data_IF_071425552378
#
_entry.id   IF_071425552378
#
_cell.length_a   1.000
_cell.length_b   1.000
_cell.length_c   1.000
_cell.angle_alpha   90.00
_cell.angle_beta   90.00
_cell.angle_gamma   90.00
#
_symmetry.space_group_name_H-M   'P 1'
#
loop_
_entity.id
_entity.type
_entity.pdbx_description
1 polymer ?
#
# COMPACT_ATOMS: atom_id res chain seq x y z
N UNK A 1 -13.54 15.37 -29.58
CA UNK A 1 -12.91 15.85 -27.90
C UNK A 1 -11.44 15.05 -28.29
N UNK A 2 -10.47 16.34 -28.35
CA UNK A 2 -8.99 15.64 -27.87
C UNK A 2 -9.14 15.04 -26.39
N UNK A 3 -9.33 14.32 -25.89
CA UNK A 3 -8.49 13.53 -24.22
C UNK A 3 -7.17 14.04 -24.63
N UNK A 4 -6.74 15.06 -23.56
CA UNK A 4 -5.55 15.38 -23.53
C UNK A 4 -4.61 14.29 -22.47
N UNK A 5 -3.74 13.85 -23.48
CA UNK A 5 -2.69 12.63 -23.24
C UNK A 5 -1.80 13.71 -22.02
N UNK A 6 -2.05 13.51 -20.82
CA UNK A 6 -1.41 13.92 -19.51
C UNK A 6 0.04 13.34 -19.63
N UNK A 7 1.03 14.29 -20.00
CA UNK A 7 2.26 13.49 -19.37
C UNK A 7 2.60 12.75 -18.51
N UNK A 8 2.76 10.97 -18.39
CA UNK A 8 3.13 10.35 -17.08
C UNK A 8 4.16 10.89 -16.68
N UNK A 9 4.01 12.11 -15.69
CA UNK A 9 5.11 12.72 -15.22
C UNK A 9 5.85 11.14 -14.32
N UNK A 10 6.77 10.84 -14.93
CA UNK A 10 8.00 9.75 -14.23
C UNK A 10 8.84 10.55 -13.04
N UNK A 11 7.88 11.38 -12.42
CA UNK A 11 8.88 11.76 -11.23
C UNK A 11 8.18 12.41 -9.87
N UNK A 12 7.13 11.74 -9.39
CA UNK A 12 6.13 12.05 -8.66
C UNK A 12 5.48 11.27 -7.75
N UNK A 13 5.85 9.82 -7.76
CA UNK A 13 5.35 8.55 -7.15
C UNK A 13 5.90 8.11 -5.57
N UNK A 14 6.96 8.86 -5.04
CA UNK A 14 7.38 8.68 -3.99
C UNK A 14 5.97 8.86 -3.13
N UNK A 15 5.56 8.00 -2.45
CA UNK A 15 4.89 7.70 -1.03
C UNK A 15 6.01 8.41 0.03
N UNK A 16 4.18 10.35 0.10
CA UNK A 16 5.10 10.93 0.81
C UNK A 16 5.49 10.95 1.53
N UNK A 17 6.74 10.92 2.28
CA UNK A 17 6.89 10.97 3.74
C UNK A 17 5.96 11.12 4.33
N UNK A 18 5.47 12.40 4.27
CA UNK A 18 4.00 13.31 5.39
C UNK A 18 2.51 11.77 5.29
N UNK A 19 2.56 10.57 4.89
CA UNK A 19 1.92 9.39 4.93
C UNK A 19 2.42 8.27 5.68
N UNK A 20 4.02 8.60 6.03
CA UNK A 20 4.53 7.51 7.30
C UNK A 20 3.84 7.22 8.66
N UNK A 21 3.18 8.78 8.91
CA UNK A 21 2.62 8.54 10.62
C UNK A 21 1.16 7.77 10.18
N UNK A 22 0.19 8.14 9.12
CA UNK A 22 -1.01 7.48 9.04
C UNK A 22 -0.67 5.76 8.66
N UNK A 23 0.59 5.58 7.88
CA UNK A 23 0.81 3.94 7.50
C UNK A 23 0.78 3.18 8.63
N UNK A 24 1.94 4.09 9.74
CA UNK A 24 2.42 2.97 11.31
C UNK A 24 1.13 3.35 11.63
N UNK A 25 -0.06 3.90 12.13
CA UNK A 25 -0.66 3.74 12.52
C UNK A 25 -2.36 3.44 11.79
N UNK A 26 -1.99 3.48 10.85
CA UNK A 26 -3.24 1.70 10.63
C UNK A 26 -3.60 0.62 10.90
N UNK A 27 -4.64 0.00 10.71
CA UNK A 27 -4.72 -1.28 11.79
C UNK A 27 -4.19 -2.40 10.88
N UNK A 28 -4.02 -2.21 9.35
CA UNK A 28 -3.28 -3.48 9.10
C UNK A 28 -1.50 -3.57 9.27
N UNK A 29 -1.01 -2.17 9.68
CA UNK A 29 0.78 -2.10 9.58
C UNK A 29 0.45 -2.33 11.29
N UNK A 30 -0.40 -2.05 12.40
CA UNK A 30 -0.63 -2.40 13.92
C UNK A 30 -0.46 -3.88 13.93
N UNK A 31 -1.50 -4.52 13.53
CA UNK A 31 -1.90 -5.72 13.39
C UNK A 31 -0.63 -6.89 12.89
N UNK A 32 -0.14 -5.63 12.18
CA UNK A 32 1.38 -6.70 11.68
C UNK A 32 2.24 -6.73 12.37
N UNK A 33 2.36 -6.12 13.86
CA UNK A 33 3.31 -6.27 14.48
C UNK A 33 3.15 -7.18 15.60
N UNK A 34 1.66 -7.80 15.94
CA UNK A 34 1.58 -8.62 17.10
C UNK A 34 2.17 -10.15 17.39
N UNK A 35 2.71 -10.53 15.94
CA UNK A 35 3.38 -11.69 16.15
C UNK A 35 5.06 -11.40 15.75
N UNK A 36 5.38 -9.92 16.23
CA UNK A 36 6.86 -10.10 16.17
C UNK A 36 7.13 -10.35 17.38
N UNK A 37 8.07 -11.41 17.84
CA UNK A 37 9.21 -11.77 18.61
C UNK A 37 9.42 -11.10 19.66
N UNK A 38 9.67 -10.78 20.50
CA UNK A 38 10.35 -9.58 21.09
C UNK A 38 11.34 -10.46 22.60
N UNK A 39 12.09 -9.92 23.32
CA UNK A 39 13.15 -10.59 24.84
C UNK A 39 12.94 -9.23 25.29
N UNK A 40 12.44 -10.03 26.82
CA UNK A 40 12.59 -8.83 28.05
C UNK A 40 14.20 -9.24 27.95
N UNK A 41 14.56 -7.71 28.76
CA UNK A 41 15.71 -7.71 29.07
C UNK A 41 16.49 -8.81 30.74
N UNK A 42 15.60 -8.72 31.94
CA UNK A 42 15.36 -9.12 32.64
C UNK A 42 15.78 -10.79 32.81
N UNK A 43 14.45 -11.29 32.23
CA UNK A 43 14.17 -12.84 32.01
C UNK A 43 14.83 -13.20 30.78
N UNK A 44 15.01 -12.57 29.67
CA UNK A 44 15.46 -13.15 28.66
C UNK A 44 14.21 -14.71 27.69
N UNK A 45 13.30 -13.83 28.49
CA UNK A 45 11.89 -14.68 27.50
C UNK A 45 11.35 -14.24 26.50
N UNK A 46 10.80 -14.87 25.70
CA UNK A 46 10.65 -14.58 24.26
C UNK A 46 9.29 -14.28 23.96
N UNK A 47 8.78 -13.29 23.55
CA UNK A 47 7.33 -13.32 23.18
C UNK A 47 6.85 -13.21 22.28
N UNK A 48 5.92 -12.86 21.96
CA UNK A 48 4.92 -12.04 20.61
C UNK A 48 4.89 -10.86 21.56
N UNK A 49 4.84 -9.67 20.62
CA UNK A 49 4.24 -8.11 21.12
C UNK A 49 2.73 -8.14 21.67
N UNK A 50 2.07 -9.12 21.26
CA UNK A 50 0.78 -9.38 21.22
C UNK A 50 0.96 -9.84 22.87
N UNK A 51 1.55 -10.77 22.90
CA UNK A 51 1.40 -11.49 24.51
C UNK A 51 1.75 -10.05 25.35
N UNK A 52 3.14 -10.08 24.97
CA UNK A 52 3.62 -8.97 25.71
C UNK A 52 2.66 -7.67 26.25
N UNK A 53 1.93 -7.45 25.51
CA UNK A 53 0.68 -6.64 25.56
C UNK A 53 -0.14 -6.91 26.44
N UNK A 54 -1.25 -8.08 26.15
CA UNK A 54 -1.91 -8.77 26.70
C UNK A 54 -1.21 -8.96 28.47
N UNK A 55 -0.18 -9.58 28.84
CA UNK A 55 0.39 -9.36 30.25
C UNK A 55 0.36 -8.04 30.74
N UNK A 56 1.02 -7.38 30.18
CA UNK A 56 1.57 -5.84 30.76
C UNK A 56 -0.10 -5.07 30.71
N UNK A 57 -1.26 -5.46 29.75
CA UNK A 57 -2.68 -5.22 30.40
C UNK A 57 -3.36 -5.83 31.47
N UNK A 58 -2.56 -7.13 32.26
CA UNK A 58 -3.40 -7.57 33.31
C UNK A 58 -2.67 -6.58 34.13
N UNK A 59 -3.59 -6.06 35.34
CA UNK A 59 -3.87 -5.37 36.18
C UNK A 59 -2.60 -5.88 37.40
N UNK A 60 -1.95 -4.88 37.97
CA UNK A 60 -0.88 -5.31 39.07
C UNK A 60 -1.59 -5.83 39.65
N UNK A 61 -0.28 -7.05 40.58
CA UNK A 61 -0.68 -7.90 41.15
C UNK A 61 -1.41 -7.31 42.70
N UNK A 62 -1.32 -6.01 43.20
CA UNK A 62 -1.83 -5.33 44.30
C UNK A 62 -3.16 -4.51 43.77
N UNK A 63 -3.34 -4.61 42.66
CA UNK A 63 -4.54 -4.22 42.43
C UNK A 63 -5.83 -5.40 42.49
N UNK A 64 -5.23 -6.41 42.46
CA UNK A 64 -6.46 -8.26 43.15
C UNK A 64 -6.43 -7.68 44.62
N UNK A 65 -6.02 -6.91 45.60
CA UNK A 65 -5.62 -6.82 47.15
C UNK A 65 -6.70 -5.53 47.25
N UNK A 66 -6.50 -4.64 46.69
CA UNK A 66 -8.06 -3.57 46.28
C UNK A 66 -8.97 -3.82 45.91
N UNK A 67 -9.15 -4.82 44.54
CA UNK A 67 -10.17 -5.15 44.27
C UNK A 67 -10.76 -6.26 44.44
N UNK A 68 -10.81 -6.44 45.38
CA UNK A 68 -11.05 -7.94 46.07
C UNK A 68 -12.87 -7.91 46.34
N UNK A 69 -13.18 -6.54 46.60
CA UNK A 69 -14.83 -6.87 47.40
C UNK A 69 -15.63 -6.65 46.13
N UNK A 70 -15.24 -6.19 45.10
CA UNK A 70 -15.88 -6.00 43.73
C UNK A 70 -15.88 -7.64 42.58
N UNK A 71 -15.15 -8.22 43.03
CA UNK A 71 -15.31 -9.32 42.02
C UNK A 71 -15.89 -10.67 42.22
N UNK A 72 -16.62 -10.12 43.89
CA UNK A 72 -17.46 -11.12 44.49
C UNK A 72 -18.96 -10.85 43.42
N UNK A 73 -19.34 -9.93 42.82
CA UNK A 73 -20.72 -9.04 41.89
C UNK A 73 -20.40 -9.16 40.75
N UNK A 74 -19.15 -9.66 39.95
CA UNK A 74 -18.97 -9.72 38.93
C UNK A 74 -19.06 -11.28 38.15
N UNK A 75 -18.79 -12.62 39.22
CA UNK A 75 -19.34 -13.68 38.81
C UNK A 75 -20.39 -13.84 38.92
N UNK A 76 -21.81 -13.11 38.83
CA UNK A 76 -23.19 -13.28 38.26
C UNK A 76 -22.89 -12.94 36.76
N UNK A 77 -22.49 -12.40 36.02
CA UNK A 77 -21.98 -12.29 34.63
C UNK A 77 -21.62 -13.13 34.10
N UNK A 78 -21.84 -14.18 33.64
CA UNK A 78 -21.07 -14.84 32.63
C UNK A 78 -21.23 -14.53 31.27
N UNK A 79 -20.00 -13.95 30.80
CA UNK A 79 -19.56 -13.79 29.98
C UNK A 79 -19.09 -14.86 28.88
N UNK A 80 -19.48 -15.62 27.91
CA UNK A 80 -18.92 -16.15 27.55
C UNK A 80 -17.52 -15.60 26.55
N UNK A 81 -16.62 -15.98 27.28
CA UNK A 81 -14.98 -16.06 26.64
C UNK A 81 -15.17 -16.66 25.73
N UNK A 82 -15.21 -16.44 24.64
CA UNK A 82 -14.71 -17.26 23.50
C UNK A 82 -13.16 -17.10 23.60
N UNK A 83 -12.74 -18.79 24.14
CA UNK A 83 -11.50 -18.54 23.65
C UNK A 83 -10.62 -18.69 22.43
N UNK A 84 -9.92 -17.61 21.97
CA UNK A 84 -9.29 -17.57 20.88
C UNK A 84 -8.21 -17.99 20.82
N UNK A 85 -8.27 -19.18 20.11
CA UNK A 85 -7.25 -20.26 19.63
C UNK A 85 -6.06 -19.95 18.98
N UNK A 86 -5.05 -19.81 19.80
CA UNK A 86 -3.50 -19.42 19.38
C UNK A 86 -3.49 -19.92 17.91
N UNK A 87 -3.16 -18.50 17.24
CA UNK A 87 -2.53 -18.62 15.61
C UNK A 87 -3.95 -18.15 14.82
N UNK A 88 -4.81 -17.98 15.09
CA UNK A 88 -5.69 -16.90 14.15
C UNK A 88 -5.01 -15.89 13.67
N UNK A 89 -5.21 -15.76 12.34
CA UNK A 89 -4.67 -14.64 11.47
C UNK A 89 -5.85 -13.68 11.98
N UNK A 90 -5.15 -12.55 12.42
CA UNK A 90 -6.14 -11.07 12.28
C UNK A 90 -6.94 -10.89 11.26
N UNK A 91 -8.47 -10.52 10.99
CA UNK A 91 -9.11 -10.32 10.28
C UNK A 91 -9.07 -8.57 10.43
N UNK A 92 -8.43 -7.92 9.43
CA UNK A 92 -7.86 -6.47 9.89
C UNK A 92 -9.53 -5.88 9.32
N UNK A 93 -10.39 -6.66 8.69
CA UNK A 93 -12.12 -6.16 8.81
C UNK A 93 -12.71 -6.18 9.99
N UNK A 94 -12.60 -7.56 10.29
CA UNK A 94 -13.23 -7.78 11.72
C UNK A 94 -12.56 -8.27 13.16
N UNK A 95 -12.34 -6.93 13.42
CA UNK A 95 -11.22 -6.74 14.48
C UNK A 95 -12.47 -7.62 16.06
N UNK A 96 -11.88 -8.25 16.47
CA UNK A 96 -12.66 -8.58 17.95
C UNK A 96 -12.31 -7.07 18.87
N UNK A 97 -13.44 -7.25 20.19
CA UNK A 97 -12.90 -5.82 21.12
C UNK A 97 -11.90 -6.08 21.86
N UNK A 98 -11.22 -7.23 22.32
CA UNK A 98 -9.65 -7.52 22.64
C UNK A 98 -8.70 -6.93 22.09
N UNK A 99 -8.63 -7.55 19.75
CA UNK A 99 -7.58 -6.61 19.03
C UNK A 99 -8.24 -5.48 18.97
N UNK A 100 -8.97 -4.80 19.14
CA UNK A 100 -8.88 -3.15 19.15
C UNK A 100 -8.41 -2.56 20.03
N UNK A 101 -8.61 -3.27 21.58
CA UNK A 101 -7.73 -2.60 22.42
C UNK A 101 -6.30 -3.22 22.34
N UNK A 102 -5.91 -3.81 21.74
CA UNK A 102 -4.18 -3.89 21.33
C UNK A 102 -3.77 -3.11 20.14
N UNK A 103 -4.88 -2.78 19.48
CA UNK A 103 -4.10 -2.08 18.71
C UNK A 103 -4.73 -0.46 19.04
N UNK A 104 -5.40 -0.46 19.92
CA UNK A 104 -4.78 1.16 20.48
C UNK A 104 -4.15 1.05 21.27
N UNK A 105 -3.79 0.45 22.01
CA UNK A 105 -2.70 -0.02 23.23
C UNK A 105 -1.41 0.14 22.38
N UNK A 106 -1.31 -0.20 21.27
CA UNK A 106 0.10 -0.59 20.32
C UNK A 106 0.60 0.84 19.72
N UNK A 107 -0.79 1.40 19.42
CA UNK A 107 -0.93 3.14 18.47
C UNK A 107 -0.19 3.76 19.53
N UNK A 108 -0.95 3.81 20.76
CA UNK A 108 -0.42 5.03 22.01
C UNK A 108 0.79 5.05 22.44
N UNK A 109 1.78 4.09 21.87
CA UNK A 109 2.94 3.33 22.36
C UNK A 109 3.83 3.44 20.83
N UNK A 110 3.54 3.28 19.93
CA UNK A 110 4.56 3.48 18.55
C UNK A 110 3.81 4.80 17.42
N UNK A 111 4.66 5.70 17.71
CA UNK A 111 4.55 6.48 16.89
C UNK A 111 5.62 6.56 15.13
N UNK A 112 4.87 7.43 14.88
CA UNK A 112 5.75 7.97 13.51
C UNK A 112 5.36 9.59 13.74
N UNK A 113 6.83 10.71 13.19
CA UNK A 113 6.42 12.02 12.97
C UNK A 113 7.09 12.18 11.74
N UNK A 114 6.91 13.24 11.17
CA UNK A 114 8.07 13.75 9.65
C UNK A 114 8.28 15.02 10.01
N UNK A 115 9.94 15.77 10.06
CA UNK A 115 10.09 16.94 9.80
C UNK A 115 9.47 17.36 8.05
N UNK A 116 8.95 18.23 8.19
CA UNK A 116 8.11 18.83 6.52
C UNK A 116 9.67 19.61 6.35
N UNK A 117 10.64 19.72 6.91
CA UNK A 117 11.61 20.80 5.98
C UNK A 117 13.09 19.93 5.73
N UNK A 118 13.17 18.63 6.27
CA UNK A 118 14.22 17.86 6.19
C UNK A 118 13.78 16.37 5.74
N UNK A 119 12.31 16.15 5.68
CA UNK A 119 11.80 14.82 5.45
C UNK A 119 12.41 13.64 5.93
N UNK A 120 13.46 13.82 7.35
CA UNK A 120 13.57 13.02 8.31
C UNK A 120 11.84 12.33 8.70
N UNK A 121 12.51 11.04 8.68
CA UNK A 121 11.32 10.00 9.68
C UNK A 121 11.72 9.87 10.86
N UNK A 122 10.62 9.89 12.01
CA UNK A 122 11.30 9.64 13.41
C UNK A 122 10.70 8.85 13.82
N UNK A 123 10.41 7.49 14.41
CA UNK A 123 9.72 6.56 15.05
C UNK A 123 10.00 6.61 16.77
N UNK A 124 8.81 6.39 16.70
CA UNK A 124 8.87 6.43 18.84
C UNK A 124 8.21 5.43 18.83
N UNK A 125 9.02 4.48 20.13
CA UNK A 125 8.44 3.69 20.73
C UNK A 125 8.46 3.59 21.89
N UNK A 126 7.20 2.99 23.07
CA UNK A 126 7.77 3.75 24.14
C UNK A 126 6.99 2.04 24.75
N UNK A 127 7.77 1.45 25.58
CA UNK A 127 7.74 0.10 25.98
C UNK A 127 7.82 0.11 27.71
N UNK A 128 7.30 -1.03 28.19
CA UNK A 128 7.64 -0.74 29.91
C UNK A 128 9.42 -1.73 30.04
N UNK A 129 9.72 -2.77 28.93
CA UNK A 129 10.91 -3.01 28.62
C UNK A 129 11.70 -2.30 27.42
N UNK A 130 13.09 -2.03 28.13
CA UNK A 130 14.14 -1.11 26.98
C UNK A 130 14.68 -1.78 25.84
N UNK A 131 14.66 -3.25 25.88
CA UNK A 131 14.78 -4.32 24.84
C UNK A 131 13.89 -4.71 24.11
N UNK A 132 12.91 -4.93 25.02
CA UNK A 132 11.65 -4.93 23.69
C UNK A 132 11.00 -3.42 23.04
N UNK A 133 11.36 -2.14 23.69
CA UNK A 133 11.23 -0.81 23.01
C UNK A 133 12.09 -1.29 22.21
N UNK A 134 13.57 -1.44 21.79
CA UNK A 134 14.21 -1.76 20.71
C UNK A 134 14.00 -2.36 19.59
N UNK A 135 14.06 -3.52 20.05
CA UNK A 135 13.58 -4.38 18.95
C UNK A 135 12.19 -4.25 18.44
N UNK A 136 11.43 -3.97 18.84
CA UNK A 136 10.48 -3.31 18.35
C UNK A 136 10.55 -2.06 17.16
N UNK A 137 11.25 -0.69 17.76
CA UNK A 137 11.59 0.28 17.01
C UNK A 137 12.32 -0.23 15.63
N UNK A 138 13.65 -0.94 15.82
CA UNK A 138 13.68 -1.71 14.62
C UNK A 138 13.31 -2.44 13.48
N UNK A 139 12.63 -3.48 14.25
CA UNK A 139 11.10 -3.92 13.33
C UNK A 139 10.11 -3.03 12.67
N UNK A 140 10.04 -1.80 13.40
CA UNK A 140 8.46 -1.25 12.99
C UNK A 140 9.74 -0.38 11.41
N UNK A 141 11.00 0.42 11.81
CA UNK A 141 11.82 0.37 10.76
C UNK A 141 11.83 -0.13 9.20
N UNK A 142 12.31 -1.09 9.73
CA UNK A 142 11.93 -2.35 8.61
C UNK A 142 11.20 -2.99 7.74
N UNK A 143 9.74 -2.97 8.53
CA UNK A 143 8.15 -3.10 8.03
C UNK A 143 8.02 -1.99 7.52
N UNK A 144 8.08 -1.01 7.98
CA UNK A 144 7.53 0.44 6.81
C UNK A 144 8.82 0.76 5.46
N UNK A 145 9.83 0.43 5.73
CA UNK A 145 11.03 0.56 4.36
C UNK A 145 10.29 -0.39 3.45
N UNK A 146 9.65 -1.67 4.08
CA UNK A 146 9.39 -3.37 3.45
C UNK A 146 8.11 -2.56 2.68
N UNK A 147 7.30 -2.07 3.27
CA UNK A 147 5.98 -1.64 2.66
C UNK A 147 6.09 -0.66 1.78
N UNK A 148 7.22 0.30 2.34
CA UNK A 148 7.17 1.84 1.22
C UNK A 148 7.73 0.46 -0.32
N UNK A 149 8.60 0.36 -0.32
CA UNK A 149 9.41 -0.52 -1.12
C UNK A 149 8.29 -1.34 -1.93
N UNK A 150 7.82 -2.42 -0.95
CA UNK A 150 6.66 -3.11 -2.14
C UNK A 150 5.95 -2.32 -2.62
N UNK A 151 5.19 -1.12 -2.32
CA UNK A 151 4.39 -0.42 -2.51
C UNK A 151 4.90 0.47 -4.33
N UNK A 152 5.91 0.96 -4.30
CA UNK A 152 6.76 1.59 -5.22
C UNK A 152 6.91 0.24 -6.26
N UNK A 153 7.27 -0.84 -5.90
CA UNK A 153 7.37 -2.09 -6.86
C UNK A 153 5.44 -2.28 -7.20
N UNK A 154 5.17 -2.38 -6.82
CA UNK A 154 3.60 -3.18 -7.29
C UNK A 154 3.36 -1.49 -8.39
N UNK A 155 3.38 -0.21 -7.87
CA UNK A 155 3.27 0.93 -8.67
C UNK A 155 3.08 1.00 -9.94
N UNK A 156 5.07 0.68 -9.91
CA UNK A 156 5.52 0.89 -11.11
C UNK A 156 5.83 -0.24 -11.81
N UNK A 157 5.24 -1.42 -11.65
CA UNK A 157 4.42 -2.56 -12.32
C UNK A 157 3.41 -2.19 -12.74
N UNK A 158 2.50 -1.82 -12.30
CA UNK A 158 0.90 -1.08 -12.97
C UNK A 158 1.11 -0.57 -13.70
N UNK A 159 1.91 0.79 -13.75
CA UNK A 159 2.30 1.69 -14.65
C UNK A 159 3.03 1.43 -15.89
N UNK A 160 3.97 -0.05 -15.75
CA UNK A 160 4.47 -0.41 -16.98
C UNK A 160 3.40 -1.66 -17.73
N UNK A 161 2.85 -2.23 -17.38
CA UNK A 161 1.88 -3.03 -17.51
C UNK A 161 0.44 -1.76 -18.66
N UNK A 162 -0.04 -1.05 -17.69
CA UNK A 162 -0.66 0.40 -18.51
C UNK A 162 -0.10 0.75 -19.89
N UNK A 163 1.54 1.28 -19.39
CA UNK A 163 2.57 1.73 -20.94
C UNK A 163 2.53 0.39 -22.16
N UNK A 164 2.39 -0.71 -21.62
CA UNK A 164 2.73 -1.97 -22.73
C UNK A 164 1.07 -2.30 -23.70
N UNK A 165 0.46 -2.13 -22.58
CA UNK A 165 -1.24 -2.03 -23.43
C UNK A 165 -1.68 -0.74 -24.29
N UNK A 166 -0.94 0.40 -23.65
CA UNK A 166 -1.09 1.48 -24.02
C UNK A 166 -0.21 1.71 -26.13
N UNK A 167 1.10 0.75 -25.53
CA UNK A 167 1.84 0.71 -26.92
C UNK A 167 1.11 -0.37 -27.90
N UNK A 168 0.76 -1.78 -27.33
CA UNK A 168 0.15 -2.44 -28.25
C UNK A 168 -1.00 -1.77 -29.13
N UNK A 169 -1.93 -0.91 -28.18
CA UNK A 169 -3.10 -0.24 -28.97
C UNK A 169 -2.96 0.35 -29.73
N UNK A 170 -1.91 1.66 -29.82
CA UNK A 170 -1.47 2.37 -30.41
C UNK A 170 -0.59 1.79 -32.00
N UNK A 171 0.32 0.52 -31.64
CA UNK A 171 0.57 -0.14 -32.88
C UNK A 171 -0.19 -0.95 -33.52
N UNK A 172 -1.38 -1.07 -32.79
CA UNK A 172 -2.64 -1.98 -33.54
C UNK A 172 -3.16 -1.01 -34.73
N UNK A 173 -3.41 0.54 -34.12
CA UNK A 173 -4.23 1.72 -34.87
C UNK A 173 -3.40 1.91 -35.62
N UNK A 174 -2.47 2.20 -35.73
CA UNK A 174 -1.16 2.30 -36.85
C UNK A 174 -1.10 1.35 -37.93
N UNK A 175 -0.98 -0.07 -37.52
CA UNK A 175 -1.14 -0.62 -38.57
C UNK A 175 -2.49 -1.21 -39.61
N UNK A 176 -3.37 -0.88 -39.02
CA UNK A 176 -4.46 -0.46 -39.45
C UNK A 176 -4.91 0.25 -40.46
N UNK A 177 -4.42 1.34 -40.03
CA UNK A 177 -4.50 3.03 -40.77
C UNK A 177 -3.80 2.65 -41.89
N UNK A 178 -2.22 1.87 -41.90
CA UNK A 178 -1.12 1.87 -43.07
C UNK A 178 -2.51 0.91 -43.77
N UNK A 179 -2.97 -0.11 -43.45
CA UNK A 179 -3.49 -1.22 -44.20
C UNK A 179 -4.84 -0.45 -44.78
N UNK A 180 -5.16 0.15 -44.50
CA UNK A 180 -6.58 1.20 -44.63
C UNK A 180 -5.99 1.94 -45.70
N UNK A 181 -5.03 2.52 -46.29
CA UNK A 181 -4.57 3.34 -46.20
C UNK A 181 -3.39 3.16 -47.71
N UNK A 182 -2.95 1.98 -47.99
CA UNK A 182 -2.62 0.49 -48.64
C UNK A 182 -3.71 -0.22 -49.71
N UNK A 183 -4.91 -0.47 -48.93
CA UNK A 183 -5.85 -0.89 -49.62
C UNK A 183 -6.58 0.03 -50.57
N UNK A 184 -6.47 1.43 -50.06
CA UNK A 184 -7.37 2.94 -50.82
C UNK A 184 -6.35 3.10 -52.32
N UNK A 185 -4.96 2.94 -51.61
CA UNK A 185 -3.86 3.27 -53.02
C UNK A 185 -4.23 2.48 -54.24
N UNK A 186 -4.40 1.23 -53.53
CA UNK A 186 -4.32 0.12 -54.79
C UNK A 186 -5.57 0.19 -55.64
N UNK A 187 -6.90 0.57 -54.93
CA UNK A 187 -7.95 0.38 -55.43
C UNK A 187 -8.16 1.45 -56.50
N UNK A 188 -7.44 2.74 -56.08
CA UNK A 188 -7.45 3.78 -56.88
C UNK A 188 -6.58 4.34 -57.50
N UNK A 189 -5.27 3.19 -57.94
CA UNK A 189 -4.28 3.65 -59.12
C UNK A 189 -5.05 4.21 -60.28
N UNK A 190 -4.54 5.35 -60.67
CA UNK A 190 -4.45 6.07 -61.52
C UNK A 190 -5.66 7.27 -61.84
N UNK A 191 -6.42 7.43 -60.76
CA UNK A 191 -7.96 8.65 -60.65
C UNK A 191 -7.36 9.72 -59.99
N UNK A 192 -7.06 10.34 -61.24
CA UNK A 192 -7.06 11.82 -60.86
C UNK A 192 -8.00 12.79 -60.81
N UNK A 193 -8.96 12.40 -59.95
CA UNK A 193 -10.31 13.33 -59.27
C UNK A 193 -9.81 13.82 -58.00
N UNK A 194 -10.24 14.90 -57.80
CA UNK A 194 -9.84 16.26 -56.81
C UNK A 194 -10.27 15.17 -55.57
N UNK A 195 -11.29 14.18 -55.57
CA UNK A 195 -12.17 13.51 -54.65
C UNK A 195 -11.19 12.64 -53.95
N UNK A 196 -10.29 11.68 -54.79
CA UNK A 196 -9.49 10.45 -54.49
C UNK A 196 -8.35 10.89 -54.11
N UNK A 197 -7.86 12.35 -54.37
CA UNK A 197 -7.14 13.41 -54.23
C UNK A 197 -7.21 13.52 -52.24
N UNK A 198 -7.99 14.46 -51.90
CA UNK A 198 -8.81 14.53 -50.44
C UNK A 198 -8.70 13.29 -49.51
N UNK A 199 -9.09 11.96 -50.24
CA UNK A 199 -9.27 10.76 -49.34
C UNK A 199 -7.84 10.25 -49.35
N UNK A 200 -7.13 10.31 -50.15
CA UNK A 200 -5.79 9.82 -50.07
C UNK A 200 -5.01 10.85 -48.71
N UNK A 201 -5.14 12.18 -48.98
CA UNK A 201 -4.19 12.88 -48.07
C UNK A 201 -4.95 12.89 -46.37
N UNK A 202 -6.26 12.38 -46.60
CA UNK A 202 -6.75 12.65 -45.28
C UNK A 202 -6.75 10.88 -44.38
N UNK A 203 -6.42 9.90 -45.18
CA UNK A 203 -5.63 8.60 -45.01
C UNK A 203 -4.03 8.31 -44.22
N UNK A 204 -3.35 9.07 -45.27
CA UNK A 204 -2.21 9.83 -45.20
C UNK A 204 -1.84 10.26 -43.88
N UNK A 205 -2.37 11.44 -43.84
CA UNK A 205 -2.83 12.27 -42.57
C UNK A 205 -2.88 11.04 -41.33
N UNK A 206 -4.02 10.42 -40.98
CA UNK A 206 -4.60 9.36 -40.37
C UNK A 206 -3.74 8.28 -39.92
N UNK A 207 -2.45 7.87 -40.78
CA UNK A 207 -1.61 6.64 -40.83
C UNK A 207 -0.80 7.77 -39.84
N UNK A 208 0.07 8.75 -40.31
CA UNK A 208 1.14 9.66 -39.76
C UNK A 208 0.83 9.75 -38.21
N UNK A 209 -0.36 10.01 -37.85
CA UNK A 209 -0.99 10.78 -36.35
C UNK A 209 -1.02 9.42 -35.60
N UNK A 210 -1.49 8.06 -36.10
CA UNK A 210 -1.21 6.79 -35.44
C UNK A 210 -0.06 6.61 -35.35
N UNK A 211 1.13 6.54 -36.65
CA UNK A 211 2.46 6.87 -35.96
C UNK A 211 2.90 7.29 -35.24
N UNK A 212 3.03 8.64 -35.05
CA UNK A 212 3.66 9.61 -34.21
C UNK A 212 3.13 9.33 -32.39
N UNK A 213 1.64 8.74 -32.53
CA UNK A 213 1.19 8.37 -31.43
C UNK A 213 1.97 6.79 -30.81
N UNK A 214 1.95 5.72 -31.72
CA UNK A 214 2.73 4.71 -31.38
C UNK A 214 4.27 5.03 -30.71
N UNK A 215 4.59 5.61 -31.35
CA UNK A 215 6.60 6.06 -31.20
C UNK A 215 6.21 6.42 -29.57
N UNK A 216 5.43 7.44 -29.58
CA UNK A 216 5.14 8.41 -28.53
C UNK A 216 4.93 8.06 -27.34
N UNK A 217 4.09 6.01 -27.21
CA UNK A 217 4.08 5.17 -26.39
C UNK A 217 5.00 4.46 -26.01
N UNK A 218 5.71 4.39 -27.15
CA UNK A 218 6.77 3.39 -27.36
C UNK A 218 8.55 3.69 -26.27
N UNK A 219 8.21 5.13 -26.56
CA UNK A 219 9.23 5.60 -25.65
C UNK A 219 8.68 6.09 -24.06
N UNK A 220 7.82 5.51 -23.83
CA UNK A 220 7.05 6.16 -22.22
C UNK A 220 7.55 4.31 -21.22
#
# INVERSE_FOLDING_TARGET
>A
SMAGFGSISSGVDAVYPQLYPDVVGSVPFTTSLFDVEVKTKEDGQEFTVRQYLEDETKAPWWSAVIGAPFKLIGMLKSSEEEEDPEGRKVNNFQLSQDENKLVEALNNRVSASVDQKTSVVTITVNMQDPLVSAILADTVVSRLQEYVTQYRTNKARKDLEYAETLNEEAKAEYYKAQQRYAEYLDSNQGLALQRAQITRDRLENETSLAFNLYNQTAQQ
#
